data_IF_348089812229
#
_entry.id   IF_348089812229
#
_cell.length_a   1.000
_cell.length_b   1.000
_cell.length_c   1.000
_cell.angle_alpha   90.00
_cell.angle_beta   90.00
_cell.angle_gamma   90.00
#
_symmetry.space_group_name_H-M   'P 1'
#
loop_
_entity.id
_entity.type
_entity.pdbx_description
1 polymer ?
#
# COMPACT_ATOMS: atom_id res chain seq x y z
N UNK A 1 14.95 -59.28 -66.59
CA UNK A 1 13.92 -58.10 -66.25
C UNK A 1 13.02 -58.50 -65.10
N UNK A 2 13.14 -57.45 -64.10
CA UNK A 2 13.50 -57.80 -62.73
C UNK A 2 11.87 -58.27 -61.69
N UNK A 3 12.29 -58.89 -60.78
CA UNK A 3 11.35 -59.60 -59.98
C UNK A 3 10.69 -58.98 -58.69
N UNK A 4 9.41 -58.16 -58.92
CA UNK A 4 9.08 -57.37 -57.72
C UNK A 4 9.26 -57.81 -56.27
N UNK A 5 9.90 -57.37 -55.76
CA UNK A 5 10.11 -57.29 -53.94
C UNK A 5 8.88 -57.01 -53.56
N UNK A 6 8.14 -57.71 -52.81
CA UNK A 6 7.34 -57.36 -51.81
C UNK A 6 7.97 -57.32 -50.46
N UNK A 7 7.56 -56.14 -49.89
CA UNK A 7 8.00 -55.59 -48.58
C UNK A 7 7.83 -56.30 -47.46
N UNK A 8 8.51 -57.08 -46.40
CA UNK A 8 7.81 -58.10 -45.18
C UNK A 8 6.96 -56.90 -44.13
N UNK A 9 5.77 -57.43 -43.67
CA UNK A 9 5.69 -56.59 -42.84
C UNK A 9 6.42 -56.56 -41.25
N UNK A 10 6.69 -54.95 -41.06
CA UNK A 10 7.35 -54.30 -39.27
C UNK A 10 6.72 -55.27 -38.60
N UNK A 11 6.45 -56.36 -37.95
CA UNK A 11 5.78 -56.20 -36.50
C UNK A 11 6.54 -56.36 -35.01
N UNK A 12 6.22 -54.75 -34.92
CA UNK A 12 6.88 -54.07 -33.75
C UNK A 12 6.66 -53.01 -33.11
N UNK A 13 5.41 -52.18 -33.00
CA UNK A 13 4.69 -51.02 -32.32
C UNK A 13 4.03 -50.95 -31.48
N UNK A 14 2.86 -52.05 -31.38
CA UNK A 14 1.75 -52.12 -30.72
C UNK A 14 2.00 -52.41 -29.03
N UNK A 15 3.37 -52.58 -28.61
CA UNK A 15 3.53 -53.54 -27.35
C UNK A 15 4.09 -51.48 -26.59
N UNK A 16 4.90 -51.61 -26.73
CA UNK A 16 5.13 -50.22 -26.83
C UNK A 16 4.77 -48.61 -26.51
N UNK A 17 3.48 -48.64 -27.33
CA UNK A 17 2.68 -47.93 -27.04
C UNK A 17 1.62 -48.16 -25.73
N UNK A 18 1.45 -49.45 -25.87
CA UNK A 18 0.66 -49.48 -24.66
C UNK A 18 1.11 -49.69 -23.41
N UNK A 19 2.42 -49.75 -23.19
CA UNK A 19 3.42 -49.56 -21.97
C UNK A 19 3.41 -48.23 -21.34
N UNK A 20 3.57 -47.30 -22.20
CA UNK A 20 3.04 -46.06 -21.89
C UNK A 20 2.32 -45.67 -22.08
N UNK A 21 1.10 -45.42 -22.61
CA UNK A 21 0.00 -45.20 -21.86
C UNK A 21 -0.49 -45.94 -20.73
N UNK A 22 -0.24 -47.24 -20.38
CA UNK A 22 -0.90 -47.57 -18.55
C UNK A 22 0.14 -47.03 -17.78
N UNK A 23 1.50 -46.65 -17.89
CA UNK A 23 2.42 -45.95 -17.58
C UNK A 23 1.58 -44.17 -17.28
N UNK A 24 1.47 -43.76 -18.29
CA UNK A 24 0.77 -42.18 -18.28
C UNK A 24 -0.90 -42.68 -17.08
N UNK A 25 -1.52 -43.33 -17.42
CA UNK A 25 -2.83 -43.67 -16.82
C UNK A 25 -2.41 -43.94 -15.28
N UNK A 26 -1.10 -44.85 -15.10
CA UNK A 26 -0.68 -44.99 -13.73
C UNK A 26 -0.42 -43.87 -12.57
N UNK A 27 0.22 -42.34 -13.62
CA UNK A 27 0.84 -41.32 -12.85
C UNK A 27 -0.27 -40.46 -12.85
N UNK A 28 -1.55 -40.89 -13.05
CA UNK A 28 -2.85 -39.90 -12.95
C UNK A 28 -3.51 -40.13 -12.12
N UNK A 29 -3.01 -41.54 -11.77
CA UNK A 29 -3.94 -42.17 -10.48
C UNK A 29 -3.38 -42.25 -9.66
N UNK A 30 -2.09 -41.84 -9.13
CA UNK A 30 -1.39 -41.91 -8.22
C UNK A 30 -1.21 -40.34 -7.92
N UNK A 31 -1.94 -39.42 -8.16
CA UNK A 31 -1.78 -38.06 -7.74
C UNK A 31 -3.03 -37.57 -7.29
N UNK A 32 -3.96 -38.64 -6.84
CA UNK A 32 -5.04 -38.44 -6.22
C UNK A 32 -5.36 -38.81 -4.85
N UNK A 33 -4.52 -39.19 -4.22
CA UNK A 33 -4.12 -39.79 -3.02
C UNK A 33 -3.26 -39.28 -1.95
N UNK A 34 -2.79 -37.59 -1.80
CA UNK A 34 -2.83 -36.89 -0.72
C UNK A 34 -4.06 -35.89 0.39
N UNK A 35 -4.81 -36.80 1.14
CA UNK A 35 -5.75 -36.46 1.80
C UNK A 35 -5.02 -35.81 3.06
N UNK A 36 -6.04 -34.14 2.98
CA UNK A 36 -6.34 -33.26 3.98
C UNK A 36 -5.30 -32.55 4.44
N UNK A 37 -5.10 -31.39 4.34
CA UNK A 37 -4.69 -29.97 4.61
C UNK A 37 -5.18 -29.10 4.13
N UNK A 38 -6.07 -28.80 4.03
CA UNK A 38 -6.43 -26.97 3.32
C UNK A 38 -6.39 -26.05 4.43
N UNK A 39 -5.02 -25.96 5.32
CA UNK A 39 -4.02 -25.79 6.34
C UNK A 39 -3.29 -24.71 5.94
N UNK A 40 -2.31 -24.93 5.30
CA UNK A 40 -0.84 -23.70 5.00
C UNK A 40 -0.57 -24.28 3.62
N UNK A 41 -1.20 -23.65 2.41
CA UNK A 41 -0.40 -22.93 1.50
C UNK A 41 0.96 -21.75 2.07
N UNK A 42 2.28 -22.48 1.90
CA UNK A 42 2.79 -21.99 2.07
C UNK A 42 2.75 -20.44 1.65
N UNK A 43 2.69 -19.21 2.64
CA UNK A 43 3.03 -17.92 2.44
C UNK A 43 3.75 -17.58 1.44
N UNK A 44 4.24 -17.55 0.40
CA UNK A 44 5.14 -16.46 -0.01
C UNK A 44 5.07 -15.81 -1.49
N UNK A 45 3.65 -14.73 -1.80
CA UNK A 45 3.86 -13.78 -3.24
C UNK A 45 2.95 -12.95 -2.45
N UNK A 46 2.31 -12.97 -0.97
CA UNK A 46 1.70 -11.28 0.13
C UNK A 46 2.14 -12.51 1.19
N UNK A 47 3.15 -11.76 2.00
CA UNK A 47 3.26 -11.97 3.33
C UNK A 47 1.93 -11.28 4.11
N UNK A 48 1.68 -11.37 5.19
CA UNK A 48 0.94 -11.14 5.73
C UNK A 48 1.04 -10.00 6.49
N UNK A 49 2.24 -9.80 6.45
CA UNK A 49 3.19 -8.26 7.16
C UNK A 49 3.95 -7.67 5.97
N UNK A 50 3.25 -7.32 4.65
CA UNK A 50 3.94 -6.59 3.98
C UNK A 50 4.09 -5.49 4.16
N UNK A 51 3.07 -4.49 4.89
CA UNK A 51 3.83 -3.24 5.24
C UNK A 51 4.14 -2.86 6.43
N UNK A 52 4.58 -3.89 7.25
CA UNK A 52 5.32 -3.71 8.74
C UNK A 52 6.35 -2.75 8.63
N UNK A 53 7.51 -2.88 7.41
CA UNK A 53 8.39 -1.95 7.49
C UNK A 53 7.88 -0.32 7.76
N UNK A 54 6.57 0.12 7.40
CA UNK A 54 6.25 0.91 7.83
C UNK A 54 6.33 1.61 9.05
N UNK A 55 5.89 0.68 10.53
CA UNK A 55 6.25 1.53 11.54
C UNK A 55 7.67 1.03 11.86
N UNK A 56 8.05 0.30 11.52
CA UNK A 56 9.48 0.73 11.42
C UNK A 56 10.51 1.62 10.74
N UNK A 57 9.99 1.93 9.43
CA UNK A 57 10.78 3.69 9.14
C UNK A 57 10.37 4.56 9.75
N UNK A 58 8.98 4.38 10.31
CA UNK A 58 7.94 5.67 11.26
C UNK A 58 8.89 5.88 12.15
N UNK A 59 8.85 5.01 13.14
CA UNK A 59 9.78 5.31 14.30
C UNK A 59 11.20 5.51 14.31
N UNK A 60 11.87 5.11 13.48
CA UNK A 60 13.45 5.02 13.26
C UNK A 60 13.76 6.46 12.70
N UNK A 61 12.75 7.00 11.91
CA UNK A 61 12.81 8.40 11.53
C UNK A 61 12.72 9.41 12.41
N UNK A 62 12.13 9.19 13.57
CA UNK A 62 12.25 9.78 14.53
C UNK A 62 13.21 9.91 15.63
N UNK A 63 13.90 8.60 15.24
CA UNK A 63 14.92 7.89 16.89
C UNK A 63 14.52 7.26 17.66
N UNK A 64 12.97 6.88 17.47
CA UNK A 64 12.34 6.03 17.99
C UNK A 64 12.84 4.28 17.98
N UNK A 65 12.54 3.48 18.91
CA UNK A 65 12.39 2.15 18.46
C UNK A 65 11.03 2.11 18.62
N UNK A 66 11.39 1.07 16.81
CA UNK A 66 9.85 -0.05 17.32
C UNK A 66 9.53 -0.57 18.04
N UNK A 67 8.59 -1.29 18.33
CA UNK A 67 8.23 -2.44 19.08
C UNK A 67 8.13 -3.71 18.73
N UNK A 68 8.53 -4.17 19.81
CA UNK A 68 9.27 -6.06 19.31
C UNK A 68 7.75 -6.90 19.43
N UNK A 69 6.64 -6.31 19.94
CA UNK A 69 5.38 -6.83 20.25
C UNK A 69 4.70 -7.38 18.75
N UNK A 70 4.13 -8.95 18.39
CA UNK A 70 3.16 -8.89 17.74
C UNK A 70 1.70 -7.72 17.44
N UNK A 71 2.04 -7.59 16.08
CA UNK A 71 0.95 -6.32 15.35
C UNK A 71 -0.75 -7.12 15.36
N UNK A 72 -1.13 -6.36 16.20
CA UNK A 72 -3.28 -6.97 16.03
C UNK A 72 -3.49 -7.30 14.59
N UNK A 73 -4.74 -7.56 14.27
CA UNK A 73 -5.05 -7.36 13.32
C UNK A 73 -5.84 -5.85 12.55
N UNK A 74 -5.97 -5.12 13.07
CA UNK A 74 -6.33 -3.86 13.43
C UNK A 74 -5.25 -2.92 13.11
N UNK A 75 -4.11 -3.44 13.71
CA UNK A 75 -2.50 -2.42 13.41
C UNK A 75 -2.17 -3.44 12.02
N UNK A 76 -2.16 -4.45 11.42
CA UNK A 76 -2.04 -4.85 10.37
C UNK A 76 -2.58 -3.63 9.33
N UNK A 77 -4.25 -4.27 9.45
CA UNK A 77 -5.17 -3.04 8.46
C UNK A 77 -4.90 -1.81 8.94
N UNK A 78 -4.19 -0.92 9.51
CA UNK A 78 -3.71 0.39 9.63
C UNK A 78 -2.64 0.53 8.59
N UNK A 79 -1.81 -0.53 8.87
CA UNK A 79 -0.43 -0.45 7.81
C UNK A 79 -0.78 -0.43 6.03
N UNK A 80 -2.06 -1.58 5.92
CA UNK A 80 -2.42 -1.75 4.79
C UNK A 80 -2.98 -0.61 4.06
N UNK A 81 -3.80 -0.38 4.86
CA UNK A 81 -4.30 1.06 4.33
C UNK A 81 -4.01 2.55 3.99
N UNK A 82 -3.08 2.12 5.14
CA UNK A 82 -1.95 3.72 5.09
C UNK A 82 -0.98 3.48 4.07
N UNK A 83 -0.39 2.56 3.41
CA UNK A 83 0.06 2.67 2.30
C UNK A 83 -0.26 3.45 1.03
N UNK A 84 -1.33 3.19 0.54
CA UNK A 84 -1.92 3.62 -0.75
C UNK A 84 -1.95 5.03 -0.44
N UNK A 85 -2.09 5.55 0.62
CA UNK A 85 -2.06 7.23 0.93
C UNK A 85 -1.16 7.58 1.06
N UNK A 86 -0.03 7.10 1.58
CA UNK A 86 1.71 7.07 1.29
C UNK A 86 2.23 7.27 0.52
N UNK A 87 1.92 6.78 -0.37
CA UNK A 87 2.32 6.26 -1.93
C UNK A 87 2.14 7.27 -2.78
N UNK A 88 2.92 8.55 -3.13
CA UNK A 88 2.70 9.24 -4.20
C UNK A 88 1.31 9.07 -5.54
N UNK A 89 0.63 10.15 -5.68
CA UNK A 89 -1.03 9.91 -6.83
C UNK A 89 -0.32 9.70 -8.46
N UNK A 90 -0.90 8.72 -8.73
CA UNK A 90 -0.25 7.99 -10.12
C UNK A 90 0.85 7.25 -10.00
N UNK A 91 1.57 6.72 -8.83
CA UNK A 91 2.59 5.93 -9.22
C UNK A 91 2.15 4.51 -9.85
N UNK A 92 0.75 4.19 -9.18
CA UNK A 92 0.61 3.03 -10.05
C UNK A 92 0.24 3.06 -11.26
N UNK A 93 0.30 3.85 -11.88
CA UNK A 93 -0.10 3.79 -13.37
C UNK A 93 1.41 3.60 -14.43
N UNK A 94 2.57 3.54 -13.63
CA UNK A 94 3.78 3.02 -14.20
C UNK A 94 3.12 1.32 -14.12
N UNK A 95 2.97 0.94 -15.13
CA UNK A 95 2.31 -0.34 -15.07
C UNK A 95 3.55 -1.38 -15.48
N UNK A 96 5.11 -0.45 -15.14
CA UNK A 96 5.66 -1.61 -14.61
C UNK A 96 5.62 -1.62 -13.18
N UNK A 97 5.17 -2.87 -12.58
CA UNK A 97 5.22 -4.13 -12.63
C UNK A 97 4.36 -5.11 -11.36
N UNK A 98 3.79 -6.04 -12.15
CA UNK A 98 3.23 -6.99 -10.86
C UNK A 98 4.23 -7.95 -10.89
N UNK A 99 5.87 -7.45 -10.39
CA UNK A 99 6.95 -7.92 -9.99
C UNK A 99 8.13 -7.11 -9.64
N UNK A 100 7.50 -6.05 -8.89
CA UNK A 100 8.42 -4.55 -9.31
C UNK A 100 8.76 -4.39 -7.88
N UNK A 101 10.07 -3.81 -8.07
CA UNK A 101 11.01 -3.58 -6.67
C UNK A 101 10.03 -2.72 -5.70
N UNK A 102 9.32 -3.48 -4.60
CA UNK A 102 8.26 -2.76 -3.39
C UNK A 102 9.51 -1.98 -2.84
N UNK A 103 9.84 -1.12 -2.73
CA UNK A 103 10.43 -0.06 -2.38
C UNK A 103 10.07 0.61 -1.25
N UNK A 104 10.38 0.15 0.13
CA UNK A 104 9.91 1.40 0.92
C UNK A 104 9.75 2.68 0.97
N UNK A 105 9.20 3.04 1.14
CA UNK A 105 9.02 4.80 0.73
C UNK A 105 9.52 5.43 2.31
N UNK A 106 10.24 6.36 2.30
CA UNK A 106 10.80 6.96 3.68
C UNK A 106 9.86 7.95 4.32
N UNK A 107 9.71 7.90 5.58
CA UNK A 107 8.76 8.72 6.22
C UNK A 107 8.67 9.94 5.68
N UNK A 108 8.18 11.39 6.04
CA UNK A 108 8.09 12.55 5.36
C UNK A 108 9.32 13.35 6.18
N UNK A 109 9.64 13.27 7.55
CA UNK A 109 10.75 13.82 7.69
C UNK A 109 11.65 13.05 8.56
N UNK A 110 11.85 12.09 7.02
CA UNK A 110 13.87 11.57 6.53
C UNK A 110 13.87 11.94 5.31
N UNK A 111 12.51 12.32 4.52
CA UNK A 111 12.71 12.31 2.67
C UNK A 111 13.86 13.43 2.73
N UNK A 112 14.48 13.30 1.81
CA UNK A 112 15.88 14.36 0.83
C UNK A 112 15.64 13.93 -1.05
N UNK A 113 15.47 14.94 -1.46
CA UNK A 113 14.84 16.20 -1.06
C UNK A 113 13.78 16.37 -0.66
N UNK A 114 13.09 17.51 -0.05
CA UNK A 114 12.00 17.89 0.84
C UNK A 114 11.13 17.83 -0.70
N UNK A 115 9.37 17.65 -0.21
CA UNK A 115 8.78 17.58 -0.81
C UNK A 115 8.31 19.00 -1.85
N UNK A 116 8.30 18.79 -3.08
CA UNK A 116 7.99 19.34 -3.87
C UNK A 116 6.40 19.24 -4.46
N UNK A 117 5.35 20.20 -3.63
CA UNK A 117 4.52 20.40 -4.25
C UNK A 117 3.70 20.70 -5.54
N UNK A 118 4.67 21.01 -6.45
CA UNK A 118 4.45 21.71 -8.01
C UNK A 118 5.03 20.15 -9.12
N UNK A 119 5.36 18.96 -8.33
CA UNK A 119 6.11 17.86 -8.96
C UNK A 119 4.89 17.08 -9.55
N UNK A 120 3.74 17.12 -8.90
CA UNK A 120 2.02 16.47 -9.16
C UNK A 120 1.40 16.83 -10.40
N UNK A 121 1.50 18.56 -10.32
CA UNK A 121 0.96 19.06 -11.37
C UNK A 121 2.06 19.87 -12.25
N UNK A 122 2.90 19.62 -12.35
CA UNK A 122 3.84 19.55 -13.55
C UNK A 122 3.83 18.35 -14.28
N UNK A 123 3.90 16.82 -13.88
CA UNK A 123 3.57 15.86 -14.35
C UNK A 123 1.80 15.87 -14.89
N UNK A 124 1.12 16.25 -14.32
CA UNK A 124 -0.18 16.16 -15.19
C UNK A 124 -0.57 17.62 -16.15
N UNK A 125 0.15 18.57 -16.25
CA UNK A 125 0.62 19.25 -17.27
C UNK A 125 0.90 18.37 -18.70
N UNK A 126 2.16 17.45 -18.36
CA UNK A 126 3.28 17.17 -19.34
C UNK A 126 2.65 15.67 -20.01
N UNK A 127 2.15 15.33 -19.35
CA UNK A 127 1.32 13.89 -19.42
C UNK A 127 0.59 14.33 -21.23
N UNK A 128 0.63 13.13 -21.56
CA UNK A 128 -0.03 13.40 -22.80
C UNK A 128 -1.65 13.34 -22.82
N UNK A 129 -2.07 14.23 -22.82
CA UNK A 129 -4.22 14.17 -22.65
C UNK A 129 -4.82 14.49 -23.95
N UNK A 130 -5.94 14.26 -24.40
CA UNK A 130 -6.51 14.30 -25.32
C UNK A 130 -7.23 15.27 -25.61
N UNK A 131 -7.60 15.95 -24.80
CA UNK A 131 -8.21 17.36 -24.36
C UNK A 131 -7.85 18.12 -22.70
N UNK A 132 -7.98 19.25 -22.91
CA UNK A 132 -8.07 20.10 -21.10
C UNK A 132 -8.91 19.10 -20.12
N UNK A 133 -10.70 19.41 -20.61
CA UNK A 133 -11.12 18.14 -20.22
C UNK A 133 -10.64 17.20 -19.36
N UNK A 134 -10.03 16.10 -20.10
CA UNK A 134 -9.13 15.27 -20.14
C UNK A 134 -8.30 15.39 -18.48
N UNK A 135 -7.48 16.12 -18.39
CA UNK A 135 -6.81 16.85 -17.14
C UNK A 135 -7.53 17.04 -16.30
N UNK A 136 -8.85 18.24 -16.25
CA UNK A 136 -9.72 18.11 -14.82
C UNK A 136 -10.40 16.67 -14.68
N UNK A 137 -10.61 15.77 -15.56
CA UNK A 137 -11.25 14.90 -15.46
C UNK A 137 -10.32 13.82 -14.38
N UNK A 138 -9.24 13.54 -14.91
CA UNK A 138 -7.96 13.29 -14.14
C UNK A 138 -7.57 13.50 -12.60
N UNK A 139 -7.45 14.91 -12.42
CA UNK A 139 -7.20 15.87 -11.44
C UNK A 139 -8.23 15.50 -10.34
N UNK A 140 -9.83 15.19 -10.87
CA UNK A 140 -10.97 14.85 -9.77
C UNK A 140 -10.64 13.50 -9.54
N UNK A 141 -10.45 12.57 -10.63
CA UNK A 141 -10.59 11.19 -9.92
C UNK A 141 -9.51 10.92 -9.22
N UNK A 142 -8.32 11.27 -8.78
CA UNK A 142 -7.32 11.72 -8.12
C UNK A 142 -7.44 11.76 -6.52
N UNK A 143 -8.03 13.23 -6.71
CA UNK A 143 -8.93 13.60 -5.43
C UNK A 143 -9.54 12.88 -5.14
N UNK A 144 -10.80 12.29 -5.90
CA UNK A 144 -12.01 11.35 -5.32
C UNK A 144 -11.57 9.88 -4.88
N UNK A 145 -10.38 9.08 -5.53
CA UNK A 145 -9.51 8.42 -5.15
C UNK A 145 -8.88 8.47 -3.53
N UNK A 146 -8.23 9.65 -3.44
CA UNK A 146 -7.45 9.65 -2.19
C UNK A 146 -8.87 9.90 -0.95
N UNK A 147 -9.76 10.35 -0.91
CA UNK A 147 -11.47 10.72 -0.19
C UNK A 147 -12.15 9.41 0.01
N UNK A 148 -12.20 8.35 -1.22
CA UNK A 148 -12.75 7.18 -0.87
C UNK A 148 -11.77 5.98 0.29
N UNK A 149 -10.42 6.35 -0.27
CA UNK A 149 -9.42 5.62 0.43
C UNK A 149 -9.21 5.86 2.01
N UNK A 150 -9.32 6.97 2.28
CA UNK A 150 -9.34 7.65 3.68
C UNK A 150 -10.30 7.63 4.52
N UNK A 151 -11.54 7.11 3.71
CA UNK A 151 -12.59 6.58 5.38
C UNK A 151 -12.20 5.43 5.81
N UNK A 152 -12.05 4.15 4.78
CA UNK A 152 -11.66 3.33 5.86
C UNK A 152 -10.45 3.09 6.69
N UNK A 153 -9.48 3.66 5.84
CA UNK A 153 -8.29 3.95 7.36
C UNK A 153 -8.45 4.97 8.44
N UNK A 154 -8.85 5.86 8.16
CA UNK A 154 -9.78 6.82 9.36
C UNK A 154 -10.57 5.73 10.07
N UNK A 155 -11.64 5.14 9.90
CA UNK A 155 -12.14 4.31 10.89
C UNK A 155 -11.34 3.37 11.63
N UNK A 156 -10.15 2.98 11.18
CA UNK A 156 -9.32 1.82 11.07
C UNK A 156 -8.32 2.32 12.25
N UNK A 157 -7.64 3.58 12.06
CA UNK A 157 -7.18 4.41 12.64
C UNK A 157 -7.49 4.90 13.69
N UNK A 158 -9.18 4.92 13.74
CA UNK A 158 -10.01 5.47 15.17
C UNK A 158 -9.77 4.25 16.20
N UNK A 159 -10.14 2.94 15.84
CA UNK A 159 -9.86 1.95 16.41
C UNK A 159 -8.52 1.27 17.02
N UNK A 160 -7.16 1.36 16.64
CA UNK A 160 -6.21 1.32 16.73
C UNK A 160 -5.89 2.35 17.85
N UNK A 161 -6.35 3.70 17.86
CA UNK A 161 -5.72 4.75 18.96
C UNK A 161 -6.95 4.56 20.42
N UNK A 162 -7.91 3.61 20.26
CA UNK A 162 -9.08 3.32 21.44
C UNK A 162 -8.30 2.50 21.96
N UNK A 163 -7.59 1.27 21.13
CA UNK A 163 -6.99 0.15 21.64
C UNK A 163 -5.70 0.70 22.36
N UNK A 164 -4.93 1.97 21.73
CA UNK A 164 -3.49 2.47 22.68
C UNK A 164 -3.70 3.18 23.83
N UNK A 165 -5.04 3.58 23.57
CA UNK A 165 -6.10 4.20 25.01
C UNK A 165 -6.35 3.06 25.94
N UNK A 166 -7.00 2.20 25.75
CA UNK A 166 -6.64 1.30 26.49
C UNK A 166 -5.22 0.45 27.14
N UNK A 167 -4.65 0.47 26.21
CA UNK A 167 -3.18 -0.10 26.65
C UNK A 167 -2.19 1.09 27.53
N UNK A 168 -2.76 2.20 27.12
CA UNK A 168 -2.31 3.40 28.14
C UNK A 168 -2.49 3.51 29.72
N UNK A 169 -3.86 2.91 29.77
CA UNK A 169 -4.50 2.39 30.82
C UNK A 169 -4.04 1.17 32.04
N UNK A 170 -4.15 0.34 31.19
CA UNK A 170 -3.81 -0.90 31.11
C UNK A 170 -2.28 -0.90 32.22
N UNK A 171 -1.21 0.00 31.88
CA UNK A 171 -0.19 0.28 31.81
C UNK A 171 0.21 0.75 33.22
N UNK A 172 -0.84 1.21 34.07
CA UNK A 172 -1.17 2.18 35.35
C UNK A 172 -1.24 0.84 36.48
N UNK A 173 -2.02 -0.28 35.91
CA UNK A 173 -2.35 -1.30 36.93
C UNK A 173 -1.40 -2.64 36.98
N UNK A 174 -1.05 -2.84 36.06
CA UNK A 174 -0.15 -3.81 36.09
C UNK A 174 0.65 -3.85 36.96
N UNK A 175 1.12 -4.46 38.05
CA UNK A 175 1.94 -4.55 39.20
C UNK A 175 3.55 -5.31 38.56
N UNK A 176 3.52 -6.20 38.09
CA UNK A 176 4.75 -6.87 37.47
C UNK A 176 4.79 -6.84 35.83
N UNK A 177 5.43 -5.47 35.77
CA UNK A 177 5.67 -5.33 34.44
C UNK A 177 7.15 -5.33 34.17
N UNK A 178 7.96 -5.77 33.47
CA UNK A 178 8.89 -5.60 33.14
C UNK A 178 9.67 -4.16 32.78
N UNK A 179 10.54 -3.57 32.67
CA UNK A 179 11.08 -2.63 31.70
C UNK A 179 10.88 -2.49 30.53
N UNK A 180 11.34 -3.21 30.06
CA UNK A 180 11.28 -4.34 28.42
C UNK A 180 9.87 -4.16 27.77
N UNK A 181 8.73 -4.71 28.49
CA UNK A 181 7.41 -4.44 28.15
C UNK A 181 6.62 -3.64 28.23
N UNK A 182 7.06 -2.50 29.36
CA UNK A 182 6.72 -1.17 29.20
C UNK A 182 7.21 -0.32 27.90
N UNK A 183 8.24 -0.64 27.80
CA UNK A 183 8.80 0.56 26.73
C UNK A 183 8.56 -0.37 25.85
N UNK A 184 8.31 -1.37 24.95
CA UNK A 184 7.63 -1.88 24.14
C UNK A 184 6.23 -1.50 23.98
N UNK A 185 5.32 -1.75 24.50
CA UNK A 185 4.04 -1.52 25.12
C UNK A 185 3.54 0.36 24.41
N UNK A 186 5.13 1.20 25.25
CA UNK A 186 4.80 2.24 24.52
C UNK A 186 5.46 2.75 23.10
N UNK A 187 6.73 1.85 22.89
CA UNK A 187 6.78 2.33 21.54
C UNK A 187 5.81 1.38 20.47
N UNK A 188 4.95 1.18 20.21
CA UNK A 188 3.72 0.18 19.83
C UNK A 188 2.62 1.32 19.71
N UNK A 189 2.38 2.09 20.90
CA UNK A 189 1.69 3.32 20.60
C UNK A 189 1.98 4.22 20.18
N UNK A 190 3.61 4.80 20.21
CA UNK A 190 4.51 5.74 19.62
C UNK A 190 4.38 5.29 18.09
N UNK A 191 4.44 4.35 17.47
CA UNK A 191 4.69 3.89 16.27
C UNK A 191 3.08 3.86 15.55
N UNK A 192 2.18 3.62 16.37
CA UNK A 192 0.78 3.47 15.77
C UNK A 192 0.59 5.31 15.89
N UNK A 193 0.86 5.98 16.33
CA UNK A 193 0.42 7.57 16.20
C UNK A 193 1.51 8.11 14.92
N UNK A 194 2.68 7.66 14.99
CA UNK A 194 3.49 8.20 14.05
C UNK A 194 2.71 7.40 12.30
N UNK A 195 2.48 6.74 12.36
CA UNK A 195 1.44 6.10 11.05
C UNK A 195 0.70 6.83 10.78
N UNK A 196 0.03 7.38 11.60
CA UNK A 196 -1.34 8.52 11.49
C UNK A 196 -0.92 9.78 10.94
N UNK A 197 0.01 9.99 11.76
CA UNK A 197 0.60 11.13 11.34
C UNK A 197 1.64 11.31 10.04
N UNK A 198 1.71 10.82 9.63
CA UNK A 198 2.42 10.45 8.41
C UNK A 198 1.39 10.37 7.03
N UNK A 199 0.24 9.39 7.39
CA UNK A 199 -0.62 9.57 6.13
C UNK A 199 -1.46 10.81 6.57
N UNK A 200 -1.77 11.64 7.82
CA UNK A 200 -1.91 13.44 7.45
C UNK A 200 -1.56 14.17 7.09
N UNK A 201 0.35 13.94 7.25
CA UNK A 201 0.97 14.40 5.87
C UNK A 201 0.94 14.65 4.51
N UNK A 202 0.49 13.31 3.93
CA UNK A 202 0.80 13.19 3.14
C UNK A 202 -0.94 13.75 2.11
N UNK A 203 -1.80 13.39 3.18
CA UNK A 203 -2.87 14.04 2.58
C UNK A 203 -2.63 15.48 2.36
N UNK A 204 -2.20 16.53 3.18
CA UNK A 204 -1.86 18.32 3.36
C UNK A 204 -1.04 18.48 2.05
N UNK A 205 -0.23 17.39 1.75
CA UNK A 205 1.01 17.55 0.81
C UNK A 205 0.15 17.18 -0.65
N UNK A 206 -0.63 16.31 -1.10
CA UNK A 206 -1.47 15.60 -1.84
C UNK A 206 -2.47 16.97 -1.80
N UNK A 207 -3.54 17.71 -1.19
CA UNK A 207 -4.30 18.57 -1.15
C UNK A 207 -3.83 20.03 -1.28
N UNK A 208 -2.29 20.42 -1.08
CA UNK A 208 -1.60 21.53 -1.46
C UNK A 208 -1.24 21.42 -3.27
N UNK A 209 -0.79 19.83 -3.57
CA UNK A 209 -0.22 19.38 -4.85
C UNK A 209 -1.32 19.55 -6.48
N UNK A 210 -2.89 19.09 -5.52
CA UNK A 210 -3.96 19.90 -6.22
C UNK A 210 -4.58 21.13 -6.43
N UNK A 211 -4.14 21.70 -5.37
CA UNK A 211 -4.27 23.01 -6.12
C UNK A 211 -3.50 23.79 -6.53
N UNK A 212 -2.26 23.24 -6.53
CA UNK A 212 -1.29 24.27 -7.19
C UNK A 212 -1.80 23.45 -8.71
N UNK A 213 -1.90 22.30 -9.28
CA UNK A 213 -2.60 21.74 -10.26
C UNK A 213 -3.91 22.55 -10.72
N UNK A 214 -4.61 22.57 -10.14
CA UNK A 214 -5.98 22.95 -10.38
C UNK A 214 -5.68 24.74 -10.97
N UNK A 215 -5.11 25.48 -10.50
CA UNK A 215 -5.03 26.58 -10.50
C UNK A 215 -3.88 26.62 -11.92
N UNK A 216 -2.97 25.71 -12.38
CA UNK A 216 -2.71 26.08 -13.64
C UNK A 216 -3.32 25.75 -14.74
N UNK A 217 -4.55 24.32 -13.92
CA UNK A 217 -5.64 23.96 -15.58
C UNK A 217 -6.34 25.56 -15.59
N UNK A 218 -6.92 26.30 -14.56
CA UNK A 218 -7.63 27.38 -14.85
C UNK A 218 -7.28 28.09 -15.63
N UNK A 219 -5.54 28.58 -15.43
CA UNK A 219 -5.04 29.87 -16.24
C UNK A 219 -5.05 29.22 -17.90
N UNK A 220 -5.02 27.91 -17.82
CA UNK A 220 -4.51 27.10 -19.23
C UNK A 220 -5.96 26.95 -20.24
N UNK A 221 -6.79 26.47 -19.34
CA UNK A 221 -8.11 26.31 -20.05
C UNK A 221 -9.46 26.60 -19.01
N UNK A 222 -9.57 27.58 -18.71
CA UNK A 222 -10.70 28.12 -17.52
C UNK A 222 -12.13 26.68 -18.21
N UNK A 223 -12.58 26.12 -16.94
CA UNK A 223 -13.76 25.48 -16.97
C UNK A 223 -15.03 25.49 -16.07
N UNK A 224 -15.90 25.06 -16.16
CA UNK A 224 -16.74 25.30 -15.06
C UNK A 224 -16.74 23.43 -13.87
N UNK A 225 -15.95 22.71 -14.17
CA UNK A 225 -15.32 21.55 -13.97
C UNK A 225 -14.53 21.99 -12.38
N UNK A 226 -13.49 23.26 -12.58
CA UNK A 226 -12.54 23.77 -11.80
C UNK A 226 -13.21 23.79 -10.57
N UNK A 227 -14.53 24.66 -10.30
CA UNK A 227 -15.29 24.90 -8.65
C UNK A 227 -15.74 23.18 -8.38
N UNK A 228 -15.59 22.27 -9.00
CA UNK A 228 -16.31 20.78 -8.17
C UNK A 228 -14.76 20.27 -7.47
N UNK A 229 -13.42 20.61 -8.42
CA UNK A 229 -12.18 20.47 -7.87
C UNK A 229 -12.21 20.96 -6.93
N UNK A 230 -12.01 22.47 -6.61
CA UNK A 230 -11.96 22.70 -5.34
C UNK A 230 -12.40 22.39 -4.07
N UNK A 231 -14.09 22.21 -4.66
CA UNK A 231 -14.54 21.70 -3.24
C UNK A 231 -14.05 20.46 -3.07
N UNK A 232 -13.62 19.65 -3.88
CA UNK A 232 -12.88 18.46 -3.04
C UNK A 232 -11.66 18.44 -2.47
N UNK A 233 -11.11 19.70 -2.92
CA UNK A 233 -9.70 19.57 -2.67
C UNK A 233 -10.12 19.89 -1.11
N UNK A 234 -11.13 21.02 -0.82
CA UNK A 234 -11.70 21.68 0.60
C UNK A 234 -11.79 20.94 1.50
N UNK A 235 -12.54 19.38 0.47
CA UNK A 235 -12.99 18.16 1.75
C UNK A 235 -11.86 17.32 2.21
N UNK A 236 -10.87 17.16 1.36
CA UNK A 236 -10.04 16.57 1.33
C UNK A 236 -8.74 17.17 2.24
N UNK A 237 -8.78 18.47 2.85
CA UNK A 237 -7.92 19.21 3.72
C UNK A 237 -8.73 18.87 4.90
N UNK A 238 -10.07 19.14 5.14
CA UNK A 238 -10.84 19.12 6.38
C UNK A 238 -10.93 17.94 6.64
N UNK A 239 -10.81 16.78 5.99
CA UNK A 239 -11.29 15.58 6.56
C UNK A 239 -9.40 15.23 6.82
N UNK A 240 -8.46 15.40 6.30
CA UNK A 240 -7.12 15.38 6.87
C UNK A 240 -6.72 16.14 7.83
N UNK A 241 -7.69 17.30 8.44
CA UNK A 241 -7.14 17.91 9.57
C UNK A 241 -7.99 17.39 10.93
N UNK A 242 -8.98 16.86 10.11
CA UNK A 242 -9.92 16.14 11.45
C UNK A 242 -9.60 14.92 11.56
N UNK A 243 -8.57 14.07 11.22
CA UNK A 243 -8.08 13.05 12.09
C UNK A 243 -7.34 13.27 13.39
N UNK A 244 -7.93 12.35 13.84
CA UNK A 244 -7.46 12.02 15.63
C UNK A 244 -5.91 11.46 16.05
N UNK A 245 -5.13 12.49 15.94
CA UNK A 245 -3.76 12.23 16.23
C UNK A 245 -3.77 11.97 17.55
N UNK A 246 -3.36 10.85 18.17
CA UNK A 246 -3.01 10.24 19.54
C UNK A 246 -1.76 11.54 19.88
N UNK A 247 -2.14 11.70 21.54
CA UNK A 247 -0.93 13.02 22.17
C UNK A 247 0.03 11.88 22.36
N UNK A 248 0.91 11.64 21.23
CA UNK A 248 2.41 11.70 21.77
C UNK A 248 3.79 13.02 20.88
N UNK A 249 4.56 12.99 21.22
CA UNK A 249 5.85 14.23 20.91
C UNK A 249 5.41 14.14 19.59
N UNK A 250 5.37 15.55 19.24
CA UNK A 250 5.60 15.76 17.15
C UNK A 250 6.87 16.13 17.17
N UNK A 251 7.43 14.60 16.76
CA UNK A 251 8.81 14.46 16.50
C UNK A 251 9.01 14.27 15.24
N UNK A 252 7.87 14.50 14.39
CA UNK A 252 7.86 14.59 12.96
C UNK A 252 7.84 15.80 12.52
N UNK A 253 8.07 16.73 12.90
CA UNK A 253 8.16 18.11 12.32
C UNK A 253 9.03 18.55 11.08
N UNK A 254 8.34 18.36 9.21
CA UNK A 254 9.40 19.28 8.72
C UNK A 254 8.73 20.79 8.77
N UNK A 255 9.85 21.40 8.87
CA UNK A 255 9.52 22.97 8.36
C UNK A 255 8.01 23.37 7.71
N UNK A 256 7.14 24.08 7.83
CA UNK A 256 6.31 24.67 7.17
C UNK A 256 7.67 25.20 5.88
N UNK A 257 7.26 24.62 4.81
CA UNK A 257 7.82 26.02 3.82
C UNK A 257 6.94 26.46 3.70
N UNK A 258 7.12 27.78 4.13
CA UNK A 258 6.16 29.10 3.81
C UNK A 258 6.42 29.18 2.31
N UNK A 259 5.61 29.76 1.35
CA UNK A 259 6.07 30.04 -0.19
C UNK A 259 4.74 28.85 -0.63
#
# INVERSE_FOLDING_TARGET
>A
MGAIRHPAPVRGDRVRSKAILFALLLGVSLGGCAGGDFGRTRGDFVNDDMHRWIGIEATGSVGARASDFQLTDDERSLRDMAYPLIEPPRSRQAWKTVFGDYQPIAAPWRQSPPFDRTAYGKMLVDEPHRSHASRYAALNEDIRNDLTRFEPFKFTAMRVVEMDRKRAAALKYISDLSTRERADAIGRMEENALIIQWVQQCLHRRASSYRWALERLVIMAPDTVAADADRLIAELEVQAANLAIPAGPAKGHVLVSKG
#
